data_IF_259496111638
#
_entry.id   IF_259496111638
#
_cell.length_a   1.000
_cell.length_b   1.000
_cell.length_c   1.000
_cell.angle_alpha   90.00
_cell.angle_beta   90.00
_cell.angle_gamma   90.00
#
_symmetry.space_group_name_H-M   'P 1'
#
loop_
_entity.id
_entity.type
_entity.pdbx_description
1 polymer ?
#
# COMPACT_ATOMS: atom_id res chain seq x y z
N UNK A 1 -9.89 -6.46 -36.32
CA UNK A 1 -11.31 -6.16 -35.65
C UNK A 1 -10.50 -5.04 -34.43
N UNK A 2 -10.07 -3.84 -34.68
CA UNK A 2 -9.52 -3.60 -33.04
C UNK A 2 -10.73 -3.07 -32.67
N UNK A 3 -10.86 -4.01 -30.78
CA UNK A 3 -12.12 -3.83 -30.00
C UNK A 3 -11.70 -2.26 -29.49
N UNK A 4 -13.18 -1.34 -30.03
CA UNK A 4 -12.95 0.00 -29.22
C UNK A 4 -12.73 -0.54 -27.92
N UNK A 5 -12.01 0.06 -27.19
CA UNK A 5 -11.55 -0.27 -25.73
C UNK A 5 -12.98 0.83 -25.19
N UNK A 6 -14.37 0.37 -24.82
CA UNK A 6 -15.51 1.46 -24.28
C UNK A 6 -14.87 1.97 -23.16
N UNK A 7 -14.99 3.81 -23.04
CA UNK A 7 -14.63 4.36 -22.57
C UNK A 7 -15.50 3.98 -20.81
N UNK A 8 -16.40 3.56 -20.65
CA UNK A 8 -17.52 3.39 -19.30
C UNK A 8 -17.00 2.43 -18.52
N UNK A 9 -15.75 2.47 -18.18
CA UNK A 9 -15.21 1.27 -17.13
C UNK A 9 -14.31 2.08 -16.32
N UNK A 10 -13.48 3.21 -16.99
CA UNK A 10 -12.53 3.99 -16.66
C UNK A 10 -12.75 4.74 -14.96
N UNK A 11 -13.97 4.71 -14.68
CA UNK A 11 -14.64 5.28 -13.47
C UNK A 11 -14.44 3.81 -12.32
N UNK A 12 -14.01 2.80 -12.34
CA UNK A 12 -13.86 2.06 -12.02
C UNK A 12 -12.54 1.66 -11.23
N UNK A 13 -11.63 2.41 -11.88
CA UNK A 13 -10.13 2.37 -11.84
C UNK A 13 -9.51 3.12 -10.55
N UNK A 14 -11.05 4.07 -9.15
CA UNK A 14 -10.63 4.01 -8.13
C UNK A 14 -10.92 3.21 -7.21
N UNK A 15 -12.11 2.77 -7.76
CA UNK A 15 -12.52 1.15 -6.92
C UNK A 15 -11.74 0.37 -6.83
N UNK A 16 -11.39 0.03 -7.73
CA UNK A 16 -10.65 -1.27 -7.77
C UNK A 16 -9.64 -0.99 -7.50
N UNK A 17 -8.33 0.03 -7.42
CA UNK A 17 -7.21 0.13 -7.06
C UNK A 17 -7.44 0.51 -5.35
N UNK A 18 -7.92 1.40 -4.69
CA UNK A 18 -8.32 1.17 -3.37
C UNK A 18 -9.19 -0.10 -2.78
N UNK A 19 -9.61 -0.97 -3.40
CA UNK A 19 -9.54 -2.29 -3.05
C UNK A 19 -8.50 -3.38 -2.70
N UNK A 20 -7.95 -2.91 -4.17
CA UNK A 20 -6.52 -4.05 -4.06
C UNK A 20 -5.49 -3.18 -2.81
N UNK A 21 -5.77 -1.80 -2.59
CA UNK A 21 -4.78 -1.08 -1.83
C UNK A 21 -5.38 -1.86 0.01
N UNK A 22 -6.41 -2.01 -0.12
CA UNK A 22 -7.05 -2.35 1.43
C UNK A 22 -6.75 -4.09 1.47
N UNK A 23 -6.61 -4.56 0.45
CA UNK A 23 -6.62 -6.20 0.59
C UNK A 23 -5.04 -6.83 0.34
N UNK A 24 -4.47 -5.46 0.02
CA UNK A 24 -2.74 -5.87 0.25
C UNK A 24 -2.26 -5.33 1.56
N UNK A 25 -3.15 -4.46 2.62
CA UNK A 25 -3.15 -4.00 3.54
C UNK A 25 -3.37 -5.77 4.52
N UNK A 26 -4.21 -6.28 4.60
CA UNK A 26 -4.68 -7.43 4.95
C UNK A 26 -3.54 -8.53 4.89
N UNK A 27 -3.29 -8.63 3.55
CA UNK A 27 -2.35 -9.52 2.98
C UNK A 27 -1.28 -9.45 3.55
N UNK A 28 -1.08 -8.04 3.68
CA UNK A 28 0.44 -8.11 4.25
C UNK A 28 0.39 -8.25 5.73
N UNK A 29 -0.57 -7.48 6.74
CA UNK A 29 -0.56 -8.11 8.10
C UNK A 29 -0.61 -9.48 7.94
N UNK A 30 -1.52 -10.51 7.64
CA UNK A 30 -1.49 -11.97 7.84
C UNK A 30 0.03 -12.91 6.83
N UNK A 31 0.58 -11.97 6.11
CA UNK A 31 2.50 -12.77 5.62
C UNK A 31 3.17 -11.98 7.26
N UNK A 32 3.03 -11.27 7.48
CA UNK A 32 4.07 -10.57 8.18
C UNK A 32 3.85 -11.34 9.99
N UNK A 33 2.66 -11.61 10.27
CA UNK A 33 2.24 -12.16 11.59
C UNK A 33 3.03 -13.38 12.02
N UNK A 34 2.93 -14.80 11.22
CA UNK A 34 3.77 -15.32 11.82
C UNK A 34 5.48 -15.21 12.36
N UNK A 35 6.09 -13.95 11.63
CA UNK A 35 7.82 -13.91 11.99
C UNK A 35 7.52 -13.31 13.66
N UNK A 36 6.04 -12.96 13.76
CA UNK A 36 6.41 -12.69 15.79
C UNK A 36 6.59 -13.55 16.74
N UNK A 37 6.67 -15.07 15.70
CA UNK A 37 6.36 -16.49 16.84
C UNK A 37 8.07 -16.28 17.18
N UNK A 38 8.28 -17.15 18.61
CA UNK A 38 10.15 -16.97 19.14
C UNK A 38 10.71 -17.67 18.13
N UNK A 39 10.12 -18.68 17.64
CA UNK A 39 10.63 -20.20 16.84
C UNK A 39 11.39 -19.53 15.62
N UNK A 40 10.92 -18.58 15.46
CA UNK A 40 11.27 -17.90 13.96
C UNK A 40 12.72 -16.88 14.13
N UNK A 41 13.81 -16.91 13.60
CA UNK A 41 15.03 -16.47 13.96
C UNK A 41 14.73 -15.06 13.22
N UNK A 42 15.13 -13.66 13.72
CA UNK A 42 14.95 -12.78 13.78
C UNK A 42 15.54 -12.00 12.21
N UNK A 43 16.44 -12.29 11.42
CA UNK A 43 17.09 -12.49 10.67
C UNK A 43 15.87 -12.71 9.23
N UNK A 44 15.01 -14.13 9.79
CA UNK A 44 14.38 -14.19 8.62
C UNK A 44 13.67 -12.83 8.08
N UNK A 45 13.22 -12.23 8.85
CA UNK A 45 12.04 -10.90 8.75
C UNK A 45 13.02 -10.02 8.10
N UNK A 46 14.09 -9.92 8.39
CA UNK A 46 15.20 -8.75 7.52
C UNK A 46 15.47 -9.44 6.09
N UNK A 47 15.45 -10.61 5.88
CA UNK A 47 15.63 -11.18 4.30
C UNK A 47 14.65 -11.11 4.05
N UNK A 48 13.00 -11.67 4.40
CA UNK A 48 11.87 -10.78 3.80
C UNK A 48 11.62 -9.39 3.40
N UNK A 49 11.89 -8.74 4.33
CA UNK A 49 11.82 -7.57 3.64
C UNK A 49 13.04 -6.62 2.49
N UNK A 50 13.56 -7.23 2.83
CA UNK A 50 14.89 -6.73 1.70
C UNK A 50 14.27 -7.04 0.37
N UNK A 51 14.15 -8.29 0.09
CA UNK A 51 14.06 -8.55 -1.13
C UNK A 51 12.03 -8.35 -1.57
N UNK A 52 10.86 -8.40 0.06
CA UNK A 52 9.84 -8.18 -0.35
C UNK A 52 9.93 -6.39 -1.31
N UNK A 53 10.60 -5.57 -0.29
CA UNK A 53 10.32 -4.51 -1.12
C UNK A 53 11.00 -3.59 -2.39
N UNK A 54 12.15 -4.54 -2.32
CA UNK A 54 12.90 -4.32 -3.88
C UNK A 54 11.75 -5.11 -5.08
N UNK A 55 11.07 -5.91 -4.88
CA UNK A 55 9.50 -6.25 -5.81
C UNK A 55 8.35 -5.31 -5.93
N UNK A 56 8.22 -4.69 -4.37
CA UNK A 56 6.86 -4.14 -4.61
C UNK A 56 7.20 -3.08 -4.35
N UNK A 57 7.99 -2.37 -4.15
CA UNK A 57 8.13 -0.82 -4.91
C UNK A 57 7.46 -0.18 -6.43
N UNK A 58 7.52 -0.82 -7.19
CA UNK A 58 7.27 -0.50 -8.60
C UNK A 58 5.66 -0.60 -8.24
N UNK A 59 5.09 -1.88 -7.83
CA UNK A 59 4.10 -2.00 -7.56
C UNK A 59 3.16 -0.44 -6.98
N UNK A 60 3.34 -0.74 -5.85
CA UNK A 60 3.30 0.78 -4.61
C UNK A 60 3.06 2.32 -5.31
N UNK A 61 4.07 2.69 -6.09
CA UNK A 61 4.90 3.86 -7.06
C UNK A 61 3.65 3.82 -7.98
N UNK A 62 3.55 2.67 -8.85
CA UNK A 62 2.33 2.49 -10.09
C UNK A 62 0.98 2.62 -9.87
N UNK A 63 0.23 1.69 -8.74
CA UNK A 63 -1.25 1.83 -8.40
C UNK A 63 -1.51 3.04 -7.35
N UNK A 64 -0.94 3.72 -6.59
CA UNK A 64 -1.17 4.94 -6.18
C UNK A 64 -1.29 5.75 -6.82
N UNK A 65 0.05 5.65 -7.78
CA UNK A 65 0.04 7.47 -8.94
C UNK A 65 -0.86 7.27 -9.72
N UNK A 66 -1.35 5.71 -10.46
CA UNK A 66 -2.37 5.73 -10.83
C UNK A 66 -3.71 5.83 -10.44
N UNK A 67 -4.06 5.56 -9.06
CA UNK A 67 -4.85 5.97 -8.19
C UNK A 67 -5.14 7.18 -8.17
N UNK A 68 -4.27 8.03 -7.48
CA UNK A 68 -4.31 9.23 -7.26
C UNK A 68 -4.28 10.31 -8.25
N UNK A 69 -4.10 10.32 -9.82
CA UNK A 69 -4.17 10.81 -10.99
C UNK A 69 -5.34 9.99 -11.78
N UNK A 70 -6.47 9.38 -11.64
CA UNK A 70 -7.37 8.82 -12.22
C UNK A 70 -8.42 9.01 -11.04
N UNK A 71 -8.56 9.35 -9.51
CA UNK A 71 -9.23 9.78 -8.63
C UNK A 71 -9.30 11.17 -8.83
N UNK A 72 -8.67 12.03 -9.05
CA UNK A 72 -8.37 13.59 -9.63
C UNK A 72 -9.16 13.68 -10.51
N UNK A 73 -9.06 13.06 -12.30
CA UNK A 73 -9.63 13.22 -13.28
C UNK A 73 -11.03 12.74 -12.84
N UNK A 74 -11.48 11.78 -12.29
CA UNK A 74 -12.72 11.58 -12.13
C UNK A 74 -13.20 12.63 -10.92
N UNK A 75 -12.19 13.12 -9.70
CA UNK A 75 -12.84 14.39 -8.97
C UNK A 75 -13.70 15.91 -9.84
N UNK A 76 -12.50 15.63 -11.02
CA UNK A 76 -13.10 17.18 -12.08
C UNK A 76 -13.95 17.00 -12.90
N UNK A 77 -14.33 16.12 -12.97
CA UNK A 77 -15.19 15.50 -14.06
C UNK A 77 -16.45 14.92 -13.73
N UNK A 78 -16.72 14.49 -12.60
CA UNK A 78 -18.13 13.93 -11.92
C UNK A 78 -18.97 15.48 -11.05
N UNK A 79 -20.34 15.32 -10.72
CA UNK A 79 -20.35 16.10 -10.06
C UNK A 79 -21.61 15.17 -8.73
N UNK A 80 -21.68 16.11 -7.59
CA UNK A 80 -22.91 15.31 -6.31
C UNK A 80 -21.90 14.83 -5.63
N UNK A 81 -22.45 13.65 -5.15
CA UNK A 81 -22.32 12.53 -4.05
C UNK A 81 -20.89 12.08 -4.47
N UNK A 82 -20.83 11.58 -5.99
CA UNK A 82 -19.47 11.06 -6.28
C UNK A 82 -18.33 11.89 -6.64
N UNK A 83 -18.54 13.49 -6.80
CA UNK A 83 -17.51 14.15 -6.80
C UNK A 83 -16.42 14.19 -5.47
N UNK A 84 -17.65 13.94 -4.83
CA UNK A 84 -16.60 14.25 -3.47
C UNK A 84 -16.26 12.89 -2.78
N UNK A 85 -16.67 11.92 -3.02
CA UNK A 85 -16.35 10.53 -3.06
C UNK A 85 -14.72 10.33 -3.43
N UNK A 86 -14.72 10.76 -5.31
CA UNK A 86 -13.52 10.80 -5.51
C UNK A 86 -12.11 11.51 -5.36
N UNK A 87 -12.93 13.02 -4.57
CA UNK A 87 -12.21 13.80 -4.09
C UNK A 87 -11.20 13.17 -2.99
N UNK A 88 -12.51 12.55 -1.90
CA UNK A 88 -11.37 11.71 -0.91
C UNK A 88 -10.97 10.92 -0.91
N UNK A 89 -10.93 9.92 -1.77
CA UNK A 89 -10.02 8.76 -2.55
C UNK A 89 -9.09 9.33 -2.89
N UNK A 90 -8.72 10.69 -3.83
CA UNK A 90 -7.51 10.90 -4.29
C UNK A 90 -6.89 11.71 -2.85
N UNK A 91 -7.06 12.37 -2.25
CA UNK A 91 -6.60 12.96 -0.93
C UNK A 91 -5.85 11.54 -0.11
N UNK A 92 -7.00 10.42 0.40
CA UNK A 92 -6.33 9.03 0.68
C UNK A 92 -5.32 8.84 -0.23
N UNK A 93 -5.62 8.53 -1.19
CA UNK A 93 -4.14 7.64 -2.12
C UNK A 93 -3.04 9.07 -2.03
N UNK A 94 -2.90 10.19 -2.02
CA UNK A 94 -2.01 11.49 -1.67
C UNK A 94 -1.14 10.98 -0.59
N UNK A 95 -2.36 11.23 0.91
CA UNK A 95 -1.91 10.74 1.98
C UNK A 95 -0.99 9.85 2.33
N UNK A 96 -1.53 8.55 1.68
CA UNK A 96 -0.51 6.78 1.76
C UNK A 96 0.90 7.15 1.24
N UNK A 97 1.15 8.40 0.33
CA UNK A 97 2.49 8.75 0.00
C UNK A 97 3.04 9.25 1.04
N UNK A 98 2.20 10.14 1.48
CA UNK A 98 2.81 11.36 2.51
C UNK A 98 3.32 9.96 3.57
N UNK A 99 3.15 9.33 3.95
CA UNK A 99 3.47 8.37 5.20
C UNK A 99 4.78 7.44 5.16
N UNK A 100 4.83 7.48 3.29
CA UNK A 100 5.80 6.68 2.51
C UNK A 100 7.50 6.97 3.71
N UNK A 101 7.72 8.12 3.89
CA UNK A 101 9.15 8.32 4.55
C UNK A 101 9.19 7.58 5.77
N UNK A 102 7.88 7.99 6.57
CA UNK A 102 7.57 7.23 8.09
C UNK A 102 7.41 5.66 7.95
N UNK A 103 7.25 5.00 7.27
CA UNK A 103 7.30 3.77 6.72
C UNK A 103 8.71 3.51 6.40
N UNK A 104 9.55 3.85 5.24
CA UNK A 104 10.67 3.51 4.96
C UNK A 104 11.92 3.46 6.09
N UNK A 105 11.92 4.52 6.97
CA UNK A 105 12.33 4.13 8.17
C UNK A 105 12.46 3.10 9.25
N UNK A 106 10.71 2.66 9.41
CA UNK A 106 10.79 1.28 10.31
C UNK A 106 11.26 0.46 9.46
N UNK A 107 10.96 0.31 8.04
CA UNK A 107 11.58 -0.88 7.31
C UNK A 107 12.73 -1.18 7.17
N UNK A 108 13.75 0.01 7.22
CA UNK A 108 15.29 0.63 6.98
C UNK A 108 15.78 -0.35 8.27
N UNK A 109 15.13 0.05 9.25
CA UNK A 109 15.20 -0.45 10.97
C UNK A 109 15.74 -1.78 10.94
N UNK A 110 14.25 -2.05 10.19
CA UNK A 110 14.01 -4.07 10.24
C UNK A 110 15.46 -4.35 9.66
N UNK A 111 15.51 -4.09 8.30
CA UNK A 111 16.25 -4.47 7.33
C UNK A 111 17.78 -4.40 7.81
N UNK A 112 18.56 -3.26 8.51
CA UNK A 112 20.07 -3.20 8.86
C UNK A 112 19.77 -2.69 9.81
N UNK A 113 18.95 -2.56 10.42
CA UNK A 113 19.05 -2.32 12.50
C UNK A 113 20.14 -3.78 13.28
N UNK A 114 19.69 -3.26 14.23
CA UNK A 114 19.99 -4.68 15.44
C UNK A 114 18.71 -5.34 15.69
N UNK A 115 18.90 -7.14 15.19
CA UNK A 115 17.90 -7.91 14.87
C UNK A 115 17.44 -8.34 16.12
N UNK A 116 17.80 -7.46 17.22
CA UNK A 116 16.88 -7.54 18.81
C UNK A 116 15.71 -7.27 18.41
N UNK A 117 15.88 -6.00 17.77
CA UNK A 117 14.84 -5.02 17.81
C UNK A 117 13.61 -5.06 16.56
N UNK A 118 14.00 -5.75 15.86
CA UNK A 118 13.17 -6.38 14.33
C UNK A 118 11.84 -6.85 14.63
N UNK A 119 11.86 -7.57 16.06
CA UNK A 119 10.01 -8.08 15.81
C UNK A 119 9.26 -6.92 17.07
N UNK A 120 10.20 -6.38 17.54
CA UNK A 120 9.58 -5.05 18.41
C UNK A 120 8.58 -3.90 17.77
N UNK A 121 9.75 -4.03 16.40
CA UNK A 121 9.27 -2.63 15.50
C UNK A 121 8.41 -3.53 14.38
N UNK A 122 8.10 -4.92 13.76
CA UNK A 122 7.35 -5.29 13.23
C UNK A 122 5.80 -5.49 14.66
N UNK A 123 6.31 -5.69 15.57
CA UNK A 123 4.84 -5.69 16.59
C UNK A 123 4.16 -4.08 16.32
N UNK A 124 4.81 -3.20 16.55
CA UNK A 124 4.05 -1.97 15.95
C UNK A 124 3.85 -1.56 15.05
N UNK A 125 4.40 -2.22 14.23
CA UNK A 125 3.82 -1.70 12.09
C UNK A 125 2.68 -2.44 12.38
N UNK A 126 2.37 -3.56 12.97
CA UNK A 126 0.97 -4.41 13.17
C UNK A 126 0.43 -3.76 13.48
N UNK A 127 0.28 -2.87 14.60
CA UNK A 127 -0.78 -2.00 15.12
C UNK A 127 -1.42 -1.44 14.31
N UNK A 128 -0.33 -0.38 13.51
CA UNK A 128 -1.19 -0.13 12.66
C UNK A 128 -2.10 -0.31 11.95
N UNK A 129 -1.94 -1.95 11.71
CA UNK A 129 -3.05 -2.56 10.52
C UNK A 129 -3.97 -3.28 11.59
N UNK A 130 -4.64 -2.85 12.70
CA UNK A 130 -5.08 -3.31 13.93
C UNK A 130 -5.75 -2.76 14.48
#
# INVERSE_FOLDING_TARGET
MSTSVTPGLRHLIPVLSSTASVAFCFTEYWTLMPFRRADIPSESLSSFWDDYLYNTIPAWAGFGLTSSISGYLCFRNTTGLTKTLYGWGTVLALGHYAFGPTVANVIKEIVYGPREKAKGLLSDWLKIHT
#
